data_IF_516799899785
#
_entry.id   IF_516799899785
#
_cell.length_a   1.000
_cell.length_b   1.000
_cell.length_c   1.000
_cell.angle_alpha   90.00
_cell.angle_beta   90.00
_cell.angle_gamma   90.00
#
_symmetry.space_group_name_H-M   'P 1'
#
loop_
_entity.id
_entity.type
_entity.pdbx_description
1 polymer ?
#
# COMPACT_ATOMS: atom_id res chain seq x y z
N UNK A 1 -21.45 -19.60 8.00
CA UNK A 1 -21.31 -18.62 7.35
C UNK A 1 -21.25 -18.85 5.64
N UNK A 2 -22.14 -18.40 4.84
CA UNK A 2 -21.69 -19.09 3.60
C UNK A 2 -20.52 -17.97 3.09
N UNK A 3 -18.93 -19.19 2.64
CA UNK A 3 -17.89 -18.84 2.33
C UNK A 3 -18.24 -17.54 0.85
N UNK A 4 -18.34 -16.63 1.04
CA UNK A 4 -17.70 -15.74 -0.14
C UNK A 4 -17.15 -16.16 -0.95
N UNK A 5 -17.46 -15.56 -2.52
CA UNK A 5 -16.38 -16.35 -3.82
C UNK A 5 -14.98 -15.27 -3.42
N UNK A 6 -13.78 -16.09 -3.77
CA UNK A 6 -12.62 -15.30 -3.31
C UNK A 6 -12.66 -14.41 -3.91
N UNK A 7 -11.75 -13.20 -4.24
CA UNK A 7 -11.73 -11.75 -4.32
C UNK A 7 -9.99 -11.94 -4.96
N UNK A 8 -10.36 -10.95 -6.12
CA UNK A 8 -8.96 -10.54 -6.83
C UNK A 8 -8.81 -9.21 -6.28
N UNK A 9 -7.43 -8.79 -5.57
CA UNK A 9 -6.96 -7.20 -5.32
C UNK A 9 -6.08 -6.93 -6.28
N UNK A 10 -5.89 -5.49 -6.82
CA UNK A 10 -5.20 -5.39 -7.43
C UNK A 10 -4.43 -3.59 -6.78
N UNK A 11 -3.21 -4.01 -6.19
CA UNK A 11 -2.40 -3.18 -5.38
C UNK A 11 -1.19 -2.07 -6.79
N UNK A 12 -2.08 -1.10 -6.94
CA UNK A 12 -0.92 -0.44 -7.32
C UNK A 12 -0.08 0.78 -6.45
N UNK A 13 0.91 0.78 -6.69
CA UNK A 13 2.04 1.96 -5.92
C UNK A 13 3.23 2.37 -6.74
N UNK A 14 3.47 3.57 -6.20
CA UNK A 14 4.55 4.21 -6.63
C UNK A 14 5.78 3.75 -6.65
N UNK A 15 5.98 3.15 -5.60
CA UNK A 15 7.41 2.52 -4.93
C UNK A 15 7.02 1.43 -4.44
N UNK A 16 8.21 0.20 -4.20
CA UNK A 16 7.80 -0.67 -3.95
C UNK A 16 7.93 -0.67 -2.33
N UNK A 17 8.18 0.08 -1.64
CA UNK A 17 7.88 0.14 -0.09
C UNK A 17 6.80 0.77 0.23
N UNK A 18 5.82 1.36 -0.62
CA UNK A 18 4.54 1.82 -0.65
C UNK A 18 3.41 0.64 0.12
N UNK A 19 3.84 -0.67 -0.36
CA UNK A 19 3.11 -1.69 -0.41
C UNK A 19 2.46 -2.18 1.13
N UNK A 20 3.68 -1.39 2.11
CA UNK A 20 3.74 -1.72 3.48
C UNK A 20 2.28 -1.10 4.16
N UNK A 21 1.55 -0.15 3.42
CA UNK A 21 0.35 0.99 3.66
C UNK A 21 -0.86 -0.12 3.82
N UNK A 22 -0.40 -1.31 3.11
CA UNK A 22 -1.69 -2.18 3.06
C UNK A 22 -1.48 -3.75 3.44
N UNK A 23 -0.17 -3.68 3.69
CA UNK A 23 0.09 -5.18 3.70
C UNK A 23 -0.34 -6.43 5.26
N UNK A 24 -0.75 -6.15 6.31
CA UNK A 24 -1.19 -6.48 6.88
C UNK A 24 -2.42 -6.45 6.57
N UNK A 25 -3.59 -5.97 6.13
CA UNK A 25 -4.44 -6.00 5.51
C UNK A 25 -5.08 -7.09 4.73
N UNK A 26 -3.66 -7.04 3.24
CA UNK A 26 -3.55 -8.06 2.36
C UNK A 26 -3.51 -9.28 2.79
N UNK A 27 -2.64 -9.54 3.79
CA UNK A 27 -2.03 -10.87 4.89
C UNK A 27 -3.63 -11.35 5.48
N UNK A 28 -4.67 -10.81 5.86
CA UNK A 28 -5.63 -10.88 6.12
C UNK A 28 -6.48 -11.32 5.01
N UNK A 29 -6.49 -11.45 4.01
CA UNK A 29 -7.27 -10.96 2.76
C UNK A 29 -6.70 -13.21 1.96
N UNK A 30 -5.33 -12.93 1.78
CA UNK A 30 -4.70 -13.73 1.34
C UNK A 30 -4.82 -15.28 2.68
N UNK A 31 -4.73 -14.63 3.64
CA UNK A 31 -5.50 -15.93 4.53
C UNK A 31 -6.33 -16.89 4.67
N UNK A 32 -7.39 -15.58 3.78
CA UNK A 32 -9.07 -16.65 3.61
C UNK A 32 -8.90 -16.97 2.01
N UNK A 33 -7.73 -16.94 1.25
CA UNK A 33 -7.87 -17.10 0.29
C UNK A 33 -8.10 -16.59 -0.79
N UNK A 34 -7.54 -15.20 -0.76
CA UNK A 34 -8.19 -14.00 -1.77
C UNK A 34 -7.16 -13.87 -2.88
N UNK A 35 -6.92 -13.19 -3.83
CA UNK A 35 -5.74 -13.14 -4.83
C UNK A 35 -5.46 -11.96 -4.41
N UNK A 36 -4.01 -11.95 -5.32
CA UNK A 36 -3.45 -10.47 -4.86
C UNK A 36 -2.13 -10.43 -6.03
N UNK A 37 -2.55 -9.05 -7.02
CA UNK A 37 -1.46 -8.77 -7.67
C UNK A 37 -1.17 -7.38 -7.50
N UNK A 38 0.30 -7.29 -7.32
CA UNK A 38 1.01 -6.22 -6.90
C UNK A 38 1.65 -5.78 -7.92
N UNK A 39 1.44 -4.28 -8.22
CA UNK A 39 1.98 -3.57 -8.96
C UNK A 39 3.08 -2.08 -8.39
N UNK A 40 4.17 -2.19 -8.75
CA UNK A 40 5.16 -1.03 -8.52
C UNK A 40 5.14 -0.06 -9.45
N UNK A 41 4.74 1.05 -9.77
CA UNK A 41 5.07 2.09 -11.12
C UNK A 41 6.82 2.07 -11.81
N UNK A 42 7.30 2.57 -10.04
CA UNK A 42 8.39 2.73 -10.12
C UNK A 42 9.85 1.96 -9.14
N UNK A 43 11.06 1.79 -9.60
CA UNK A 43 12.11 1.23 -8.40
C UNK A 43 12.28 1.42 -7.39
N UNK A 44 11.95 3.14 -7.02
CA UNK A 44 12.00 4.13 -6.48
C UNK A 44 13.80 4.24 -5.81
N UNK A 45 14.63 3.58 -7.02
CA UNK A 45 16.08 3.83 -6.94
C UNK A 45 16.62 5.31 -6.81
N UNK A 46 15.80 6.30 -7.87
CA UNK A 46 16.64 7.67 -7.49
C UNK A 46 15.73 8.33 -6.89
N UNK A 47 14.06 8.11 -6.64
CA UNK A 47 14.22 8.98 -5.64
C UNK A 47 13.96 9.14 -3.60
N UNK A 48 14.03 7.32 -3.83
CA UNK A 48 14.50 6.95 -2.20
C UNK A 48 15.78 5.99 -2.34
N UNK A 49 16.85 6.55 -3.01
CA UNK A 49 18.47 6.29 -2.36
C UNK A 49 18.88 7.04 -1.74
N UNK A 50 18.36 6.47 -0.32
CA UNK A 50 18.90 6.81 1.45
C UNK A 50 20.41 7.04 1.31
N UNK A 51 21.11 6.01 0.64
CA UNK A 51 21.98 5.57 0.59
C UNK A 51 23.25 6.80 0.55
N UNK A 52 22.98 6.71 -1.55
CA UNK A 52 23.25 8.00 -1.98
C UNK A 52 23.06 9.45 -1.32
N UNK A 53 21.86 9.62 -0.87
CA UNK A 53 21.83 10.51 -0.37
C UNK A 53 22.51 10.65 1.35
N UNK A 54 22.70 9.95 1.85
CA UNK A 54 23.42 9.97 3.47
C UNK A 54 25.12 10.30 2.80
N UNK A 55 25.20 9.32 1.46
CA UNK A 55 26.92 9.62 1.24
C UNK A 55 26.97 10.51 0.73
N UNK A 56 26.43 11.62 0.30
CA UNK A 56 26.55 12.93 -0.76
C UNK A 56 26.38 13.85 0.47
N UNK A 57 25.85 13.44 1.51
CA UNK A 57 25.81 14.86 3.18
C UNK A 57 27.28 14.99 3.57
N UNK A 58 27.89 13.92 3.40
CA UNK A 58 29.64 13.62 3.93
C UNK A 58 30.61 15.01 2.98
N UNK A 59 30.73 15.54 3.89
CA UNK A 59 32.66 15.89 2.81
C UNK A 59 32.95 15.48 1.94
N UNK A 60 33.51 16.02 1.08
CA UNK A 60 33.57 15.47 -0.31
C UNK A 60 34.65 14.60 0.16
N UNK A 61 35.81 14.78 0.92
CA UNK A 61 36.80 14.15 0.85
C UNK A 61 36.52 13.00 1.40
N UNK A 62 35.58 12.50 2.54
CA UNK A 62 35.38 11.27 3.14
C UNK A 62 34.11 10.41 2.79
N UNK A 63 33.58 11.01 1.00
CA UNK A 63 32.96 10.50 0.43
C UNK A 63 33.49 8.94 -0.20
N UNK A 64 32.96 7.80 0.02
CA UNK A 64 32.80 6.57 -0.61
C UNK A 64 33.00 6.59 -2.40
N UNK A 65 33.70 6.43 -2.95
CA UNK A 65 33.09 6.34 -4.33
C UNK A 65 32.64 5.07 -4.74
N UNK A 66 32.84 4.20 -4.20
CA UNK A 66 31.69 2.90 -4.90
C UNK A 66 30.47 3.16 -4.86
N UNK A 67 29.94 3.90 -3.30
CA UNK A 67 28.26 4.56 -3.12
C UNK A 67 28.19 5.19 -4.62
N UNK A 68 28.68 6.53 -4.74
CA UNK A 68 28.95 7.48 -5.30
C UNK A 68 28.07 6.96 -6.96
N UNK A 69 29.50 6.02 -7.30
CA UNK A 69 29.25 5.35 -9.18
C UNK A 69 28.46 3.85 -8.68
N UNK A 70 27.24 4.16 -7.62
CA UNK A 70 26.24 2.64 -7.74
C UNK A 70 25.91 2.62 -9.03
N UNK A 71 25.48 1.40 -9.38
CA UNK A 71 25.03 1.30 -10.14
C UNK A 71 23.13 1.52 -10.06
N UNK A 72 22.81 2.31 -10.68
CA UNK A 72 20.93 2.37 -10.47
C UNK A 72 20.29 1.14 -10.44
N UNK A 73 21.00 0.06 -11.95
CA UNK A 73 20.22 -0.80 -12.33
C UNK A 73 20.70 -2.00 -10.92
N UNK A 74 21.59 -2.13 -10.67
CA UNK A 74 21.81 -2.79 -9.13
C UNK A 74 21.07 -2.36 -7.91
N UNK A 75 21.11 -1.38 -7.45
CA UNK A 75 20.21 -0.73 -6.12
C UNK A 75 18.70 -1.34 -6.86
N UNK A 76 17.88 -1.14 -7.80
CA UNK A 76 16.77 -1.46 -8.32
C UNK A 76 16.47 -2.78 -8.26
N UNK A 77 18.03 -3.66 -8.72
CA UNK A 77 17.78 -5.00 -8.17
C UNK A 77 17.62 -5.48 -6.89
N UNK A 78 18.16 -4.68 -5.97
CA UNK A 78 18.36 -4.88 -4.71
C UNK A 78 16.69 -4.66 -3.99
N UNK A 79 16.35 -3.36 -4.45
CA UNK A 79 15.08 -3.29 -4.24
C UNK A 79 13.68 -4.41 -4.42
N UNK A 80 13.89 -4.64 -5.76
CA UNK A 80 12.81 -6.08 -6.24
C UNK A 80 12.94 -6.96 -5.39
N UNK A 81 14.22 -7.56 -5.01
CA UNK A 81 14.16 -8.32 -4.13
C UNK A 81 13.66 -8.44 -2.68
N UNK A 82 13.84 -7.10 -2.46
CA UNK A 82 13.12 -6.81 -0.70
C UNK A 82 11.66 -6.84 -0.97
N UNK A 83 11.09 -6.25 -2.19
CA UNK A 83 9.73 -5.86 -2.09
C UNK A 83 9.05 -7.67 -2.26
N UNK A 84 9.77 -8.45 -3.03
CA UNK A 84 9.65 -9.61 -3.27
C UNK A 84 9.30 -10.56 -1.82
N UNK A 85 10.07 -10.37 -1.23
CA UNK A 85 10.34 -11.16 0.42
C UNK A 85 9.34 -10.33 1.02
N UNK A 86 9.11 -9.06 0.74
CA UNK A 86 8.04 -8.70 2.17
C UNK A 86 6.35 -9.11 1.13
N UNK A 87 6.45 -9.00 0.03
CA UNK A 87 4.78 -9.54 -0.90
C UNK A 87 4.58 -10.96 -0.04
N UNK A 88 5.83 -11.79 0.15
CA UNK A 88 5.56 -13.33 0.57
C UNK A 88 5.41 -13.64 1.83
N UNK A 89 5.63 -12.67 2.58
CA UNK A 89 5.07 -12.34 4.29
C UNK A 89 3.69 -12.62 4.22
N UNK A 90 2.99 -11.64 3.27
CA UNK A 90 1.77 -11.75 3.08
C UNK A 90 1.02 -12.45 2.27
N UNK A 91 1.68 -13.76 1.48
CA UNK A 91 1.08 -14.85 0.92
C UNK A 91 0.53 -13.83 -0.63
N UNK A 92 1.75 -12.74 -1.09
CA UNK A 92 1.57 -12.17 -2.75
C UNK A 92 2.44 -12.82 -2.88
N UNK A 93 2.28 -13.36 -4.42
CA UNK A 93 3.42 -13.89 -5.23
C UNK A 93 3.40 -13.47 -6.70
N UNK A 94 2.10 -12.86 -7.00
CA UNK A 94 1.85 -11.46 -8.40
C UNK A 94 3.06 -10.64 -8.04
N UNK A 95 4.06 -10.41 -8.19
CA UNK A 95 4.89 -8.90 -7.83
C UNK A 95 5.47 -8.38 -8.86
N UNK A 96 4.59 -7.40 -9.71
CA UNK A 96 5.05 -7.27 -10.92
C UNK A 96 5.73 -5.21 -10.86
N UNK A 97 7.06 -5.22 -11.64
CA UNK A 97 7.86 -4.09 -11.16
C UNK A 97 7.63 -3.38 -12.85
N UNK A 98 7.41 -2.51 -12.93
CA UNK A 98 7.15 -1.87 -14.15
C UNK A 98 8.27 -1.31 -14.23
N UNK A 99 9.43 -0.43 -13.47
CA UNK A 99 10.79 -0.12 -13.81
C UNK A 99 10.47 1.18 -14.21
N UNK A 100 8.76 1.93 -14.46
CA UNK A 100 9.20 3.35 -15.05
C UNK A 100 10.22 4.13 -14.74
N UNK A 101 10.74 5.29 -15.36
CA UNK A 101 11.39 6.26 -15.29
C UNK A 101 11.09 6.88 -14.02
N UNK A 102 11.96 6.82 -12.93
CA UNK A 102 12.17 7.40 -11.29
C UNK A 102 12.60 8.52 -11.01
N UNK A 103 12.17 10.03 -12.20
CA UNK A 103 12.91 11.43 -11.87
C UNK A 103 11.76 12.64 -11.30
N UNK A 104 11.23 12.37 -10.24
CA UNK A 104 9.95 11.28 -10.12
C UNK A 104 9.15 11.41 -11.34
N UNK A 105 8.86 9.69 -11.23
CA UNK A 105 7.54 9.17 -12.02
C UNK A 105 6.76 10.30 -12.61
N UNK A 106 6.08 10.34 -13.91
CA UNK A 106 5.34 11.10 -14.58
C UNK A 106 4.32 10.32 -15.42
N UNK A 107 2.75 11.16 -15.23
CA UNK A 107 1.81 10.23 -15.77
C UNK A 107 2.27 10.35 -17.65
N UNK A 108 2.15 9.04 -17.82
CA UNK A 108 2.19 9.05 -18.97
C UNK A 108 1.12 8.22 -20.11
N UNK A 109 0.95 8.55 -21.54
CA UNK A 109 -0.01 7.20 -22.00
C UNK A 109 0.17 5.76 -22.07
N UNK A 110 1.51 6.17 -21.87
CA UNK A 110 1.92 4.52 -22.06
C UNK A 110 1.94 3.92 -20.69
N UNK A 111 2.03 4.61 -19.78
CA UNK A 111 2.04 3.66 -18.45
C UNK A 111 0.10 4.17 -17.65
N UNK A 112 -0.08 4.63 -18.48
CA UNK A 112 -2.09 4.40 -18.53
C UNK A 112 -2.23 2.96 -19.23
N UNK A 113 -1.75 2.74 -20.71
CA UNK A 113 -1.94 1.84 -21.52
C UNK A 113 -1.67 0.66 -20.54
N UNK A 114 -0.66 0.52 -20.41
CA UNK A 114 0.84 -0.52 -19.10
C UNK A 114 -0.53 -0.69 -18.20
N UNK A 115 -0.90 -0.26 -17.27
CA UNK A 115 -2.16 -0.37 -16.51
C UNK A 115 -3.28 -1.19 -16.84
N UNK A 116 -4.33 -0.33 -17.75
CA UNK A 116 -5.24 -0.81 -18.51
C UNK A 116 -5.04 -2.34 -18.73
N UNK A 117 -4.15 -2.76 -19.58
CA UNK A 117 -3.56 -4.02 -19.96
C UNK A 117 -3.87 -5.12 -18.86
N UNK A 118 -2.77 -4.27 -17.20
CA UNK A 118 -2.98 -5.47 -16.33
C UNK A 118 -4.08 -5.63 -15.84
N UNK A 119 -5.28 -4.35 -15.69
CA UNK A 119 -6.51 -4.44 -15.19
C UNK A 119 -7.44 -5.65 -16.44
N UNK A 120 -7.29 -5.46 -17.47
CA UNK A 120 -7.51 -6.77 -18.40
C UNK A 120 -7.59 -8.17 -18.15
N UNK A 121 -6.01 -7.89 -17.87
CA UNK A 121 -5.77 -9.42 -17.85
C UNK A 121 -5.53 -10.30 -16.24
N UNK A 122 -5.76 -9.41 -15.29
CA UNK A 122 -5.95 -9.58 -13.88
C UNK A 122 -7.24 -9.54 -12.99
N UNK A 123 -8.41 -8.86 -14.19
CA UNK A 123 -9.92 -8.34 -13.60
C UNK A 123 -9.97 -8.31 -12.22
N UNK A 124 -9.15 -7.57 -11.78
CA UNK A 124 -9.46 -7.50 -10.25
C UNK A 124 -11.29 -6.63 -9.63
N UNK A 125 -11.27 -7.11 -8.38
CA UNK A 125 -12.88 -7.26 -8.12
C UNK A 125 -12.59 -5.87 -7.14
N UNK A 126 -11.20 -5.29 -6.58
CA UNK A 126 -11.05 -4.55 -5.60
C UNK A 126 -9.69 -4.17 -6.16
N UNK A 127 -9.48 -1.96 -6.32
CA UNK A 127 -8.07 -1.84 -6.43
C UNK A 127 -7.72 -1.17 -4.94
N UNK A 128 -6.42 -1.44 -4.69
CA UNK A 128 -5.84 -0.05 -3.86
C UNK A 128 -4.62 0.28 -4.30
N UNK A 129 -4.78 1.79 -4.23
CA UNK A 129 -3.57 2.65 -4.53
C UNK A 129 -3.61 3.45 -4.21
N UNK A 130 -2.47 4.68 -4.27
CA UNK A 130 -2.10 6.20 -4.08
C UNK A 130 -3.48 6.80 -4.28
N UNK A 131 -3.70 7.70 -3.76
CA UNK A 131 -4.37 9.26 -3.58
C UNK A 131 -4.78 10.01 -4.29
N UNK A 132 -5.69 10.47 -5.20
CA UNK A 132 -5.06 11.35 -5.98
C UNK A 132 -5.70 12.78 -5.44
N UNK A 133 -6.04 12.45 -3.78
CA UNK A 133 -6.51 13.82 -2.87
C UNK A 133 -4.99 14.61 -2.45
N UNK A 134 -5.38 15.70 -2.60
CA UNK A 134 -4.08 16.63 -1.61
C UNK A 134 -4.60 16.65 -0.40
N UNK A 135 -5.39 15.85 0.32
CA UNK A 135 -5.48 16.12 1.64
C UNK A 135 -4.47 15.14 2.72
N UNK A 136 -4.49 15.37 3.70
CA UNK A 136 -3.45 14.84 4.82
C UNK A 136 -2.25 15.49 4.82
N UNK A 137 -1.14 15.01 5.92
CA UNK A 137 0.16 15.68 5.96
C UNK A 137 1.30 15.17 5.39
N UNK A 138 1.18 14.17 4.32
CA UNK A 138 2.29 13.26 3.84
C UNK A 138 2.98 14.06 2.89
N UNK A 139 4.06 15.08 3.11
CA UNK A 139 4.96 15.56 2.71
C UNK A 139 4.50 16.42 0.87
N UNK A 140 2.87 16.34 0.65
CA UNK A 140 2.86 16.70 -0.49
C UNK A 140 2.65 18.58 -0.15
N UNK A 141 3.42 19.07 -0.53
CA UNK A 141 3.64 20.75 -0.82
C UNK A 141 2.38 20.72 -2.04
N UNK A 142 1.38 21.93 -1.49
CA UNK A 142 0.61 22.45 -2.57
C UNK A 142 1.71 23.19 -3.89
N UNK A 143 1.13 21.92 -5.03
CA UNK A 143 1.94 22.82 -6.16
C UNK A 143 3.06 21.96 -7.14
N UNK A 144 3.75 21.53 -5.52
CA UNK A 144 4.52 20.53 -6.13
C UNK A 144 4.35 19.10 -6.50
N UNK A 145 5.02 19.35 -7.99
CA UNK A 145 4.68 17.81 -8.31
C UNK A 145 5.34 16.28 -7.55
N UNK A 146 4.25 15.16 -7.54
CA UNK A 146 4.38 14.07 -6.74
C UNK A 146 4.01 12.96 -7.58
N UNK A 147 5.16 11.87 -7.53
CA UNK A 147 4.80 11.10 -8.42
C UNK A 147 4.13 9.98 -7.42
N UNK A 148 3.13 10.09 -6.25
CA UNK A 148 1.86 9.33 -6.01
C UNK A 148 1.25 9.87 -6.59
N UNK A 149 0.69 11.73 -6.33
CA UNK A 149 -0.48 11.93 -7.12
C UNK A 149 -0.14 11.77 -8.95
N UNK A 150 0.62 11.33 -9.45
CA UNK A 150 0.81 11.18 -10.78
C UNK A 150 0.54 9.50 -10.90
N UNK A 151 0.82 8.99 -9.83
CA UNK A 151 0.63 7.21 -9.80
C UNK A 151 -1.12 7.11 -9.75
N UNK A 152 -1.44 8.00 -8.61
CA UNK A 152 -3.19 7.67 -8.80
C UNK A 152 -3.67 8.45 -9.68
N UNK A 153 -3.66 9.27 -10.72
CA UNK A 153 -4.03 10.01 -11.76
C UNK A 153 -3.50 8.98 -12.78
N UNK A 154 -2.51 8.38 -13.22
CA UNK A 154 -2.04 6.95 -14.31
C UNK A 154 -3.39 5.83 -14.20
N UNK A 155 -3.18 5.57 -12.37
CA UNK A 155 -4.31 4.46 -11.98
C UNK A 155 -5.88 4.73 -12.11
N UNK A 156 -5.99 5.85 -11.93
CA UNK A 156 -7.77 6.27 -11.87
C UNK A 156 -8.23 6.48 -13.59
N UNK A 157 -7.23 6.88 -14.42
CA UNK A 157 -7.56 7.06 -15.77
C UNK A 157 -7.12 5.41 -16.65
N UNK A 158 -6.07 4.31 -15.93
CA UNK A 158 -6.45 3.12 -16.60
C UNK A 158 -7.91 2.58 -15.98
N UNK A 159 -7.79 2.76 -14.76
CA UNK A 159 -9.50 2.01 -14.20
C UNK A 159 -10.60 2.76 -15.49
N UNK A 160 -10.57 3.89 -15.52
CA UNK A 160 -11.60 4.23 -16.37
C UNK A 160 -11.46 4.06 -18.29
N UNK A 161 -10.44 4.09 -18.54
CA UNK A 161 -10.26 3.37 -19.77
C UNK A 161 -10.70 1.84 -20.16
N UNK A 162 -10.21 0.87 -18.99
CA UNK A 162 -10.48 -0.17 -18.88
C UNK A 162 -12.16 -0.68 -18.81
N UNK A 163 -12.78 0.08 -18.48
CA UNK A 163 -14.60 -0.25 -18.28
C UNK A 163 -15.32 0.56 -19.67
N UNK A 164 -14.36 1.04 -20.49
CA UNK A 164 -14.63 1.56 -21.86
C UNK A 164 -14.49 0.49 -23.10
N UNK A 165 -15.61 0.15 -23.77
CA UNK A 165 -15.31 -0.22 -24.87
C UNK A 165 -13.79 0.03 -25.71
N UNK A 166 -12.73 -1.04 -25.43
CA UNK A 166 -11.67 -1.01 -26.33
C UNK A 166 -11.59 -1.11 -28.07
N UNK A 167 -12.13 -0.47 -28.78
CA UNK A 167 -12.16 -0.48 -30.19
C UNK A 167 -10.75 -0.94 -30.86
N UNK A 168 -9.47 -1.30 -30.42
CA UNK A 168 -8.56 -1.80 -30.85
C UNK A 168 -8.08 -3.15 -30.67
N UNK A 169 -8.44 -3.32 -29.35
CA UNK A 169 -7.91 -5.03 -28.87
C UNK A 169 -9.26 -5.46 -28.98
N UNK A 170 -10.64 -4.98 -29.29
CA UNK A 170 -12.04 -5.30 -28.45
C UNK A 170 -11.95 -6.45 -27.28
N UNK A 171 -10.79 -6.02 -26.21
CA UNK A 171 -11.28 -6.61 -24.87
C UNK A 171 -12.25 -6.33 -24.43
N UNK A 172 -13.06 -7.73 -23.27
CA UNK A 172 -14.47 -7.08 -22.67
C UNK A 172 -14.13 -6.26 -21.48
N UNK A 173 -14.59 -4.99 -21.55
CA UNK A 173 -14.57 -4.18 -20.65
C UNK A 173 -14.38 -4.79 -19.24
N UNK A 174 -13.67 -3.91 -18.61
CA UNK A 174 -13.75 -4.46 -16.62
C UNK A 174 -13.93 -3.53 -15.89
N UNK A 175 -15.15 -2.86 -14.76
CA UNK A 175 -15.20 -2.22 -13.89
C UNK A 175 -15.14 -2.78 -12.66
N UNK A 176 -13.94 -2.10 -11.83
CA UNK A 176 -13.33 -2.63 -10.41
C UNK A 176 -15.09 -1.86 -9.59
N UNK A 177 -14.84 -3.12 -8.94
CA UNK A 177 -16.32 -2.68 -8.01
C UNK A 177 -15.97 -1.91 -6.73
N UNK A 178 -14.95 -1.95 -6.17
CA UNK A 178 -14.26 -1.17 -5.11
C UNK A 178 -13.21 -0.61 -5.23
N UNK A 179 -12.62 0.87 -5.13
CA UNK A 179 -11.37 1.25 -5.11
C UNK A 179 -11.45 1.66 -3.37
N UNK A 180 -10.14 1.36 -2.66
CA UNK A 180 -9.44 2.29 -1.66
C UNK A 180 -8.36 2.85 -1.52
N UNK A 181 -8.14 3.91 -0.75
CA UNK A 181 -6.99 4.89 -0.52
C UNK A 181 -6.14 4.06 1.03
N UNK A 182 -4.78 4.24 1.12
CA UNK A 182 -4.71 3.65 2.34
C UNK A 182 -4.23 4.87 3.41
N UNK A 183 -4.93 4.89 4.56
CA UNK A 183 -5.41 6.02 5.40
C UNK A 183 -4.32 6.56 5.82
N UNK A 184 -2.85 6.26 5.58
CA UNK A 184 -1.34 6.95 5.67
C UNK A 184 -1.36 8.08 5.16
N UNK A 185 -2.27 8.54 4.29
CA UNK A 185 -2.32 9.72 3.55
C UNK A 185 -2.93 10.65 3.91
N UNK A 186 -4.45 10.56 5.01
CA UNK A 186 -5.04 11.43 5.25
C UNK A 186 -5.35 11.52 6.69
N UNK A 187 -6.21 12.23 7.10
CA UNK A 187 -6.03 12.71 8.62
C UNK A 187 -7.07 11.62 9.57
N UNK A 188 -6.90 11.53 10.71
CA UNK A 188 -7.97 9.96 11.45
C UNK A 188 -9.06 10.57 11.53
N UNK A 189 -9.62 12.32 11.05
CA UNK A 189 -11.15 12.47 11.01
C UNK A 189 -11.29 12.15 9.49
N UNK A 190 -10.51 11.74 8.46
CA UNK A 190 -10.95 11.56 7.16
C UNK A 190 -11.25 10.24 6.69
N UNK A 191 -10.77 8.91 7.87
CA UNK A 191 -10.57 7.71 7.22
C UNK A 191 -11.95 7.12 7.48
N UNK A 192 -12.67 6.79 6.54
CA UNK A 192 -14.10 5.67 6.31
C UNK A 192 -14.45 4.57 7.62
N UNK A 193 -12.72 3.62 7.26
CA UNK A 193 -12.74 2.51 7.90
C UNK A 193 -11.37 1.87 8.39
N UNK A 194 -11.16 1.18 9.74
CA UNK A 194 -10.15 0.36 10.12
C UNK A 194 -10.02 -1.27 10.10
N UNK A 195 -9.15 -1.89 9.50
CA UNK A 195 -9.00 -3.49 9.36
C UNK A 195 -7.91 -3.34 10.47
N UNK A 196 -8.52 -4.28 11.20
CA UNK A 196 -7.63 -4.50 12.41
C UNK A 196 -6.44 -5.67 11.69
N UNK A 197 -4.85 -4.99 12.25
CA UNK A 197 -4.25 -6.05 11.29
C UNK A 197 -3.25 -6.70 12.86
N UNK A 198 -3.61 -6.75 13.98
CA UNK A 198 -3.15 -7.27 15.24
C UNK A 198 -2.10 -8.31 15.05
N UNK A 199 -2.73 -9.62 14.15
CA UNK A 199 -2.48 -10.82 13.93
C UNK A 199 -1.33 -10.56 13.22
N UNK A 200 -1.15 -9.91 12.50
CA UNK A 200 -0.27 -9.10 10.98
C UNK A 200 1.19 -8.23 11.95
N UNK A 201 1.32 -8.13 13.20
CA UNK A 201 2.45 -7.21 13.66
C UNK A 201 3.61 -7.56 13.48
N UNK A 202 4.01 -8.93 13.48
CA UNK A 202 5.35 -9.28 13.63
C UNK A 202 5.91 -9.69 11.85
N UNK A 203 4.96 -10.23 11.39
CA UNK A 203 5.00 -9.44 9.70
C UNK A 203 5.66 -7.91 9.31
N UNK A 204 4.79 -7.51 10.03
CA UNK A 204 4.71 -5.92 9.66
C UNK A 204 5.68 -5.37 10.08
N UNK A 205 6.47 -5.68 11.52
CA UNK A 205 7.62 -5.13 11.42
C UNK A 205 8.78 -5.70 10.82
N UNK A 206 8.94 -6.90 10.51
CA UNK A 206 9.75 -7.95 9.48
C UNK A 206 9.85 -7.36 8.19
N UNK A 207 8.67 -6.67 7.47
CA UNK A 207 8.39 -6.08 6.25
C UNK A 207 9.13 -4.66 6.04
N UNK A 208 9.07 -4.09 7.06
CA UNK A 208 10.04 -2.82 7.34
C UNK A 208 11.77 -3.11 7.34
N UNK A 209 12.05 -4.13 8.58
CA UNK A 209 13.28 -4.52 8.58
C UNK A 209 14.16 -5.17 7.09
N UNK A 210 13.17 -5.79 5.92
CA UNK A 210 13.59 -6.24 4.82
C UNK A 210 14.31 -5.39 3.91
N UNK A 211 13.75 -3.86 4.29
CA UNK A 211 13.82 -2.74 3.38
C UNK A 211 15.13 -2.25 3.74
N UNK A 212 16.15 -2.85 3.73
CA UNK A 212 17.48 -2.56 4.14
C UNK A 212 18.58 -1.44 3.35
N UNK A 213 17.66 -1.46 2.10
CA UNK A 213 18.17 -0.41 1.04
C UNK A 213 17.95 0.67 1.37
N UNK A 214 17.34 0.93 2.51
CA UNK A 214 16.31 2.48 2.89
C UNK A 214 17.01 2.60 3.96
N UNK A 215 17.72 2.33 4.93
CA UNK A 215 18.11 2.07 5.92
C UNK A 215 17.41 2.06 7.16
N UNK A 216 16.61 1.06 7.05
CA UNK A 216 15.70 0.83 7.95
C UNK A 216 16.09 -0.16 9.02
N UNK A 217 16.35 0.57 10.20
CA UNK A 217 16.72 -0.92 11.35
C UNK A 217 15.42 -1.49 12.17
N UNK A 218 16.13 -2.64 12.91
CA UNK A 218 15.03 -2.82 13.20
C UNK A 218 13.97 -2.45 14.11
N UNK A 219 15.21 -1.48 15.88
CA UNK A 219 14.81 -0.37 16.33
C UNK A 219 13.87 0.85 15.63
N UNK A 220 14.32 0.86 14.06
CA UNK A 220 13.10 1.79 13.70
C UNK A 220 12.08 1.40 12.96
N UNK A 221 12.05 -0.03 12.55
CA UNK A 221 10.60 -0.63 12.24
C UNK A 221 9.78 -0.77 13.51
N UNK A 222 9.99 -1.13 14.33
CA UNK A 222 9.57 -1.31 16.01
C UNK A 222 8.69 -0.42 15.81
N UNK A 223 9.39 0.94 15.93
CA UNK A 223 9.18 2.31 16.16
C UNK A 223 8.32 2.76 15.31
N UNK A 224 8.39 2.70 13.94
CA UNK A 224 7.27 2.62 12.96
C UNK A 224 6.20 2.17 12.83
N UNK A 225 5.93 1.12 13.53
CA UNK A 225 5.01 0.41 13.31
C UNK A 225 4.11 0.65 14.31
N UNK A 226 4.85 0.53 15.40
CA UNK A 226 3.92 1.16 16.93
C UNK A 226 3.04 2.87 16.78
N UNK A 227 4.22 3.82 16.03
CA UNK A 227 2.73 4.77 15.85
C UNK A 227 2.29 4.82 14.47
N UNK A 228 2.42 4.35 13.35
CA UNK A 228 1.63 4.26 12.44
C UNK A 228 0.02 3.43 12.78
N UNK A 229 0.49 1.94 12.49
CA UNK A 229 -0.20 0.87 12.24
C UNK A 229 -1.29 0.89 14.60
N UNK A 230 -0.07 0.75 15.67
CA UNK A 230 -0.36 1.33 16.42
C UNK A 230 -1.43 2.19 16.84
N UNK A 231 -1.04 3.48 16.64
CA UNK A 231 -2.27 4.94 16.61
C UNK A 231 -3.49 4.30 15.72
N UNK A 232 -3.51 4.21 14.34
CA UNK A 232 -4.32 3.41 13.77
C UNK A 232 -5.20 2.62 14.79
N UNK A 233 -4.83 1.42 15.56
CA UNK A 233 -5.50 0.36 16.26
C UNK A 233 -5.66 1.67 17.69
N UNK A 234 -5.51 2.46 18.36
CA UNK A 234 -5.72 3.14 19.23
C UNK A 234 -7.04 4.06 19.10
N UNK A 235 -7.14 4.65 17.48
CA UNK A 235 -8.43 4.82 17.30
C UNK A 235 -9.50 3.92 16.76
N UNK A 236 -9.65 2.88 16.50
CA UNK A 236 -10.51 1.86 16.23
C UNK A 236 -10.75 0.98 17.18
N UNK A 237 -9.80 0.80 18.34
CA UNK A 237 -9.92 -0.35 19.29
C UNK A 237 -9.34 -1.41 19.28
N UNK A 238 -8.56 -1.19 18.59
CA UNK A 238 -7.80 -2.77 18.69
C UNK A 238 -6.10 -2.24 18.63
N UNK A 239 -5.02 -3.34 19.02
CA UNK A 239 -3.61 -3.18 19.05
C UNK A 239 -3.31 -2.35 17.95
N UNK A 240 -3.44 -3.15 16.67
CA UNK A 240 -2.93 -2.47 15.53
C UNK A 240 -4.04 -2.51 14.15
N UNK A 241 -3.92 -1.54 13.54
CA UNK A 241 -4.86 -1.10 12.60
C UNK A 241 -4.54 -0.61 11.22
N UNK A 242 -4.83 -0.99 9.83
CA UNK A 242 -4.98 -0.21 9.07
C UNK A 242 -6.20 0.46 8.63
N UNK A 243 -5.65 2.10 8.17
CA UNK A 243 -6.98 2.54 7.99
C UNK A 243 -7.32 3.20 6.30
N UNK A 244 -8.16 3.19 5.95
CA UNK A 244 -9.01 3.06 4.56
C UNK A 244 -9.86 4.29 4.35
N UNK A 245 -9.59 5.13 3.13
CA UNK A 245 -10.73 5.68 2.76
C UNK A 245 -11.47 5.48 1.34
N UNK A 246 -12.01 5.54 1.05
CA UNK A 246 -12.99 4.92 -0.34
C UNK A 246 -13.25 6.18 -1.42
N UNK A 247 -12.67 5.71 -2.43
CA UNK A 247 -12.85 6.47 -3.91
C UNK A 247 -14.48 6.81 -3.64
N UNK A 248 -15.48 6.07 -3.59
CA UNK A 248 -16.68 6.53 -3.64
C UNK A 248 -17.23 5.58 -2.28
N UNK A 249 -18.76 6.46 -2.11
CA UNK A 249 -19.95 5.80 -1.22
C UNK A 249 -20.21 4.13 -1.69
N UNK A 250 -20.41 3.40 -0.67
CA UNK A 250 -21.05 1.92 -0.89
C UNK A 250 -22.51 2.20 -1.21
N UNK A 251 -23.03 1.22 -1.96
CA UNK A 251 -24.48 1.29 -2.02
C UNK A 251 -24.93 0.36 -1.30
N UNK A 252 -25.86 -0.12 -0.31
CA UNK A 252 -26.22 -1.09 0.79
C UNK A 252 -27.34 -1.54 0.45
N UNK A 253 -27.68 -2.29 0.21
CA UNK A 253 -29.39 -2.73 0.53
C UNK A 253 -30.37 -2.50 1.63
N UNK A 254 -29.01 -2.76 2.41
CA UNK A 254 -29.73 -2.01 4.34
C UNK A 254 -28.61 -1.59 5.19
N UNK A 255 -28.71 -0.86 6.43
CA UNK A 255 -27.72 -0.48 7.13
C UNK A 255 -26.98 -1.61 7.52
N UNK A 256 -25.78 -1.94 7.38
CA UNK A 256 -24.53 -2.66 8.14
C UNK A 256 -24.15 -2.46 8.86
N UNK A 257 -24.27 -3.66 10.06
CA UNK A 257 -23.80 -3.41 11.24
C UNK A 257 -23.03 -4.22 11.52
N UNK A 258 -21.19 -3.79 11.45
CA UNK A 258 -20.13 -5.50 11.66
C UNK A 258 -20.75 -5.84 13.22
N UNK A 259 -20.24 -7.46 12.65
CA UNK A 259 -20.34 -8.45 14.08
C UNK A 259 -19.05 -7.66 14.95
N UNK A 260 -17.90 -6.98 14.80
CA UNK A 260 -17.27 -6.47 15.81
C UNK A 260 -17.60 -5.53 16.20
N UNK A 261 -18.59 -4.78 16.12
CA UNK A 261 -19.07 -3.58 16.83
C UNK A 261 -20.09 -3.87 17.05
N UNK A 262 -21.05 -4.98 16.61
CA UNK A 262 -21.97 -5.35 18.04
C UNK A 262 -21.13 -6.04 18.87
N UNK A 263 -20.65 -7.40 18.77
CA UNK A 263 -18.91 -7.31 19.90
C UNK A 263 -18.72 -6.49 20.82
N UNK A 264 -18.22 -5.71 20.49
CA UNK A 264 -17.82 -4.30 21.11
C UNK A 264 -18.89 -3.40 22.05
N UNK A 265 -19.95 -3.80 21.44
CA UNK A 265 -21.06 -2.82 22.25
C UNK A 265 -21.77 -3.60 23.06
N UNK A 266 -21.32 -4.94 23.41
CA UNK A 266 -22.00 -5.78 24.55
C UNK A 266 -20.30 -6.18 25.29
N UNK A 267 -19.50 -5.84 25.55
CA UNK A 267 -18.45 -6.27 25.91
C UNK A 267 -17.91 -5.30 27.18
N UNK A 268 -17.52 -5.97 28.34
CA UNK A 268 -17.01 -4.97 29.72
C UNK A 268 -15.90 -3.58 29.04
N UNK A 269 -16.32 -2.71 29.70
CA UNK A 269 -14.95 -1.50 29.39
C UNK A 269 -13.88 -1.95 29.52
N UNK A 270 -13.30 -2.66 30.40
CA UNK A 270 -12.02 -3.15 30.60
C UNK A 270 -11.06 -4.06 29.40
N UNK A 271 -12.16 -4.58 28.50
CA UNK A 271 -12.11 -5.25 27.11
C UNK A 271 -11.13 -4.62 26.34
N UNK A 272 -11.76 -3.51 26.25
CA UNK A 272 -11.63 -2.31 25.34
C UNK A 272 -10.11 -2.13 25.77
N UNK A 273 -9.57 -1.79 27.06
CA UNK A 273 -8.16 -1.47 26.96
C UNK A 273 -7.20 -2.68 26.92
N UNK A 274 -7.55 -3.65 27.54
CA UNK A 274 -7.07 -4.87 27.40
C UNK A 274 -6.59 -5.26 25.72
N UNK A 275 -7.62 -4.81 24.86
CA UNK A 275 -7.76 -5.25 23.17
C UNK A 275 -6.73 -4.39 22.46
N UNK A 276 -6.65 -2.84 23.31
CA UNK A 276 -5.66 -2.18 22.74
C UNK A 276 -4.20 -2.28 22.98
N UNK A 277 -4.13 -2.99 24.43
CA UNK A 277 -2.52 -3.12 25.01
C UNK A 277 -2.29 -4.50 24.31
N UNK A 278 -3.37 -5.35 23.49
CA UNK A 278 -2.60 -6.55 23.13
C UNK A 278 -3.14 -8.24 24.33
N UNK A 279 -3.79 -7.41 25.25
CA UNK A 279 -4.01 -8.37 25.95
C UNK A 279 -5.34 -9.41 26.13
N UNK A 280 -5.80 -9.38 25.27
CA UNK A 280 -7.02 -10.15 24.73
C UNK A 280 -6.59 -10.96 23.32
N UNK A 281 -6.72 -12.10 23.53
CA UNK A 281 -6.97 -13.34 22.70
C UNK A 281 -8.46 -12.94 22.41
N UNK A 282 -8.63 -13.29 20.77
CA UNK A 282 -9.90 -13.32 20.15
C UNK A 282 -10.10 -14.42 19.50
#
# INVERSE_FOLDING_TARGET
MQQREPLHFLIVKAHPHDFTHCAGTIGTHTARGDTVTFVSMTSGAQTHNERLHDELMKPEAERDPEVLNQDDKAYAEQKAREIRQVCALFGVEDVRLLNLPDKPFRKTPEAVSLLRDIIYEVRPHVLITQSPFRSGRHGMADGAHDDHLDTAFTVKEAQMLASLPNYETQERPHTIAATYYPGVYFMADEIDFYVDISAWKEQRVQAEILFSSQGHTEAFAKKRIEISSGHMGWYSGTEYAEGFVRASPDLLAEIHVPEAALRRAAEPRENHMKRIAGELEE
#
